data_IF_621463044731
#
_entry.id   IF_621463044731
#
_cell.length_a   1.000
_cell.length_b   1.000
_cell.length_c   1.000
_cell.angle_alpha   90.00
_cell.angle_beta   90.00
_cell.angle_gamma   90.00
#
_symmetry.space_group_name_H-M   'P 1'
#
loop_
_entity.id
_entity.type
_entity.pdbx_description
1 polymer ?
#
# COMPACT_ATOMS: atom_id res chain seq x y z
N UNK A 1 -3.60 -26.35 -54.00
CA UNK A 1 -2.43 -26.09 -52.66
C UNK A 1 -2.44 -24.64 -52.47
N UNK A 2 -3.36 -24.20 -51.36
CA UNK A 2 -3.59 -22.81 -51.12
C UNK A 2 -3.35 -23.13 -49.45
N UNK A 3 -1.91 -22.61 -48.71
CA UNK A 3 -2.21 -22.78 -48.09
C UNK A 3 -1.78 -21.52 -47.28
N UNK A 4 -3.38 -21.12 -46.44
CA UNK A 4 -3.56 -20.08 -45.23
C UNK A 4 -2.71 -19.92 -44.51
N UNK A 5 -1.86 -18.70 -44.33
CA UNK A 5 -1.20 -18.35 -43.22
C UNK A 5 -1.76 -17.30 -42.52
N UNK A 6 -2.10 -18.48 -41.20
CA UNK A 6 -2.84 -17.35 -39.86
C UNK A 6 -1.84 -16.96 -38.98
N UNK A 7 -1.47 -15.30 -39.31
CA UNK A 7 -0.93 -14.21 -38.54
C UNK A 7 -1.85 -14.62 -37.25
N UNK A 8 -1.18 -15.57 -36.31
CA UNK A 8 -1.34 -15.33 -35.06
C UNK A 8 -0.56 -13.95 -34.45
N UNK A 9 -1.42 -12.69 -34.49
CA UNK A 9 -0.87 -11.76 -33.96
C UNK A 9 -1.41 -11.84 -32.08
N UNK A 10 0.03 -12.13 -31.72
CA UNK A 10 0.19 -11.93 -29.80
C UNK A 10 -0.43 -11.00 -29.18
N UNK A 11 -1.93 -11.73 -28.83
CA UNK A 11 -2.36 -11.03 -27.45
C UNK A 11 -1.34 -10.95 -26.28
N UNK A 12 -0.64 -10.29 -26.00
CA UNK A 12 -0.25 -9.70 -25.07
C UNK A 12 -1.02 -9.71 -24.50
N UNK A 13 -2.04 -10.62 -23.82
CA UNK A 13 -2.71 -10.24 -22.29
C UNK A 13 -1.90 -9.79 -21.51
N UNK A 14 -2.42 -8.12 -20.94
CA UNK A 14 -2.00 -7.44 -20.33
C UNK A 14 -1.96 -8.14 -18.84
N UNK A 15 -0.81 -7.97 -17.84
CA UNK A 15 -0.93 -8.68 -16.67
C UNK A 15 -1.96 -8.76 -15.81
N UNK A 16 -2.42 -10.39 -15.86
CA UNK A 16 -3.45 -11.33 -15.54
C UNK A 16 -3.95 -10.40 -13.72
N UNK A 17 -3.05 -9.45 -13.56
CA UNK A 17 -2.90 -8.63 -12.11
C UNK A 17 -2.98 -7.18 -12.28
N UNK A 18 -4.28 -6.93 -10.72
CA UNK A 18 -4.78 -5.15 -11.05
C UNK A 18 -3.04 -4.29 -10.78
N UNK A 19 -3.20 -3.63 -10.90
CA UNK A 19 -2.21 -2.33 -10.44
C UNK A 19 -1.83 -2.45 -9.52
N UNK A 20 -0.44 -3.01 -8.71
CA UNK A 20 -0.03 -2.89 -7.14
C UNK A 20 0.12 -1.10 -6.91
N UNK A 21 -1.00 -0.83 -6.18
CA UNK A 21 -0.16 1.00 -5.74
C UNK A 21 -0.66 0.69 -4.14
N UNK A 22 0.26 1.35 -3.30
CA UNK A 22 0.30 1.59 -1.82
C UNK A 22 -0.92 2.24 -1.40
N UNK A 23 -1.41 1.77 -0.25
CA UNK A 23 -2.69 2.66 0.65
C UNK A 23 -2.53 3.85 0.91
N UNK A 24 -1.84 4.25 0.93
CA UNK A 24 -1.39 5.63 1.12
C UNK A 24 -0.41 6.34 -0.17
N UNK A 25 -0.60 5.90 -1.42
CA UNK A 25 0.00 6.61 -2.34
C UNK A 25 -0.44 7.99 -2.73
N UNK A 26 0.29 8.58 -3.01
CA UNK A 26 0.19 10.22 -3.02
C UNK A 26 -1.36 10.79 -4.41
N UNK A 27 -1.79 11.98 -4.32
CA UNK A 27 -2.63 12.21 -5.61
C UNK A 27 -2.29 12.38 -6.68
N UNK A 28 -0.80 12.84 -7.15
CA UNK A 28 -0.34 12.53 -8.45
C UNK A 28 -0.04 11.23 -9.02
N UNK A 29 -0.23 10.11 -8.00
CA UNK A 29 0.25 8.60 -8.86
C UNK A 29 -1.02 8.14 -9.44
N UNK A 30 -2.21 8.37 -8.37
CA UNK A 30 -3.31 8.08 -9.19
C UNK A 30 -3.80 9.40 -10.74
N UNK A 31 -2.95 10.87 -10.47
CA UNK A 31 -3.14 11.06 -11.75
C UNK A 31 -2.37 10.67 -13.08
N UNK A 32 -1.27 9.94 -12.88
CA UNK A 32 -0.14 9.17 -13.68
C UNK A 32 -1.04 8.10 -14.23
N UNK A 33 -2.02 7.66 -13.26
CA UNK A 33 -2.90 6.03 -13.62
C UNK A 33 -4.19 6.40 -14.39
N UNK A 34 -4.49 7.70 -14.32
CA UNK A 34 -5.77 8.27 -15.04
C UNK A 34 -6.04 7.71 -16.32
N UNK A 35 -7.09 7.15 -16.65
CA UNK A 35 -7.75 6.07 -17.87
C UNK A 35 -8.43 7.62 -18.29
N UNK A 36 -9.29 7.25 -19.22
CA UNK A 36 -10.49 8.04 -20.17
C UNK A 36 -11.81 7.60 -19.36
N UNK A 37 -12.25 8.62 -18.43
CA UNK A 37 -13.97 8.17 -17.85
C UNK A 37 -14.70 7.46 -18.79
N UNK A 38 -15.64 6.28 -17.93
CA UNK A 38 -15.90 5.25 -19.31
C UNK A 38 -17.68 5.68 -18.90
N UNK A 39 -18.39 5.40 -19.90
CA UNK A 39 -20.08 5.47 -19.32
C UNK A 39 -20.47 4.69 -18.34
N UNK A 40 -19.44 3.87 -17.92
CA UNK A 40 -20.39 3.03 -16.38
C UNK A 40 -19.67 3.84 -15.25
N UNK A 41 -18.73 4.50 -15.23
CA UNK A 41 -18.17 5.56 -14.14
C UNK A 41 -19.68 6.40 -13.12
N UNK A 42 -19.93 5.89 -12.18
CA UNK A 42 -21.20 6.88 -11.47
C UNK A 42 -20.19 8.36 -11.81
N UNK A 43 -21.33 8.90 -11.49
CA UNK A 43 -21.15 10.76 -11.58
C UNK A 43 -20.74 11.20 -10.50
N UNK A 44 -20.87 10.50 -9.13
CA UNK A 44 -20.57 10.98 -7.89
C UNK A 44 -18.79 10.79 -7.99
N UNK A 45 -18.62 9.49 -8.30
CA UNK A 45 -16.97 8.92 -8.51
C UNK A 45 -15.67 10.14 -9.60
N UNK A 46 -16.93 10.56 -10.97
CA UNK A 46 -16.30 11.24 -11.77
C UNK A 46 -16.20 12.78 -11.33
N UNK A 47 -16.82 12.80 -10.57
CA UNK A 47 -17.18 14.08 -9.83
C UNK A 47 -15.76 14.32 -8.96
N UNK A 48 -15.69 13.38 -8.08
CA UNK A 48 -14.43 13.51 -7.05
C UNK A 48 -13.04 13.35 -7.67
N UNK A 49 -12.92 12.69 -8.65
CA UNK A 49 -11.53 12.62 -9.56
C UNK A 49 -11.73 13.77 -10.06
N UNK A 50 -12.47 14.69 -10.66
CA UNK A 50 -12.15 16.02 -11.40
C UNK A 50 -11.85 16.97 -10.46
N UNK A 51 -12.49 17.01 -9.07
CA UNK A 51 -12.39 18.01 -8.11
C UNK A 51 -11.12 18.29 -7.64
N UNK A 52 -10.52 16.83 -7.66
CA UNK A 52 -8.80 16.06 -7.12
C UNK A 52 -7.66 16.82 -8.52
N UNK A 53 -8.47 16.21 -9.63
CA UNK A 53 -7.41 17.19 -10.51
C UNK A 53 -7.23 18.31 -10.21
N UNK A 54 -8.57 19.01 -10.35
CA UNK A 54 -8.27 20.51 -10.50
C UNK A 54 -7.64 20.67 -9.55
N UNK A 55 -7.78 20.29 -8.03
CA UNK A 55 -6.82 20.78 -6.59
C UNK A 55 -5.45 20.64 -7.08
N UNK A 56 -5.01 19.38 -7.48
CA UNK A 56 -3.73 19.04 -7.64
C UNK A 56 -2.87 20.05 -8.92
N UNK A 57 -4.04 20.57 -10.37
CA UNK A 57 -3.30 21.31 -10.79
C UNK A 57 -2.88 22.47 -10.14
N UNK A 58 -4.20 22.86 -9.08
CA UNK A 58 -4.16 24.42 -8.58
C UNK A 58 -3.01 24.60 -7.81
N UNK A 59 -2.92 23.14 -7.11
CA UNK A 59 -1.27 22.99 -5.98
C UNK A 59 0.08 23.44 -7.28
N UNK A 60 -0.05 22.74 -8.59
CA UNK A 60 1.43 22.74 -8.99
C UNK A 60 1.10 24.46 -9.73
N UNK A 61 0.64 24.72 -9.91
CA UNK A 61 0.23 25.86 -10.41
C UNK A 61 0.69 27.20 -8.98
N UNK A 62 0.39 26.78 -7.91
CA UNK A 62 0.96 27.67 -7.09
C UNK A 62 2.24 27.55 -6.58
N UNK A 63 2.80 26.47 -7.12
CA UNK A 63 4.20 26.22 -7.13
C UNK A 63 5.31 26.33 -8.10
N UNK A 64 4.84 26.91 -9.39
CA UNK A 64 5.80 27.19 -10.99
C UNK A 64 6.00 28.46 -10.42
N UNK A 65 5.61 29.56 -9.37
CA UNK A 65 6.35 30.83 -9.05
C UNK A 65 7.26 30.50 -7.50
N UNK A 66 6.99 29.58 -6.48
CA UNK A 66 7.22 29.22 -5.63
C UNK A 66 9.09 28.66 -5.41
N UNK A 67 10.06 29.29 -4.71
CA UNK A 67 11.21 29.04 -4.60
C UNK A 67 10.99 27.18 -3.81
N UNK A 68 12.15 26.52 -4.41
CA UNK A 68 11.92 25.01 -4.04
C UNK A 68 11.73 24.64 -2.41
N UNK A 69 12.06 25.21 -1.88
CA UNK A 69 11.95 25.25 -0.05
C UNK A 69 10.60 25.99 0.34
N UNK A 70 9.83 26.70 -0.61
CA UNK A 70 8.91 27.21 -0.33
C UNK A 70 7.83 26.40 -1.09
N UNK A 71 7.92 25.79 -1.91
CA UNK A 71 6.77 24.87 -2.49
C UNK A 71 5.75 24.22 -0.94
N UNK A 72 4.80 24.39 -1.62
CA UNK A 72 3.50 24.01 -0.48
C UNK A 72 3.16 22.38 -1.21
N UNK A 73 3.31 21.58 -0.24
CA UNK A 73 3.43 19.75 -0.11
C UNK A 73 2.16 19.61 0.48
N UNK A 74 1.25 18.25 -0.24
CA UNK A 74 0.03 18.08 0.75
C UNK A 74 0.43 16.99 1.70
N UNK A 75 1.96 16.44 1.33
CA UNK A 75 2.43 15.32 1.59
C UNK A 75 4.01 15.70 2.53
N UNK A 76 3.95 15.61 3.66
CA UNK A 76 5.25 15.93 4.12
C UNK A 76 6.20 14.62 4.96
N UNK A 77 7.27 14.45 5.57
CA UNK A 77 7.73 13.41 6.26
C UNK A 77 7.06 13.89 7.74
N UNK A 78 6.53 12.75 8.30
CA UNK A 78 5.73 12.69 9.57
C UNK A 78 4.40 13.15 9.16
N UNK A 79 3.81 13.70 8.38
CA UNK A 79 2.21 13.96 8.24
C UNK A 79 1.26 12.82 6.99
N UNK A 80 2.11 12.02 6.76
CA UNK A 80 1.68 11.11 6.10
C UNK A 80 0.65 10.34 6.54
N UNK A 81 -0.80 10.46 5.80
CA UNK A 81 -2.15 9.29 5.86
C UNK A 81 -1.83 7.80 5.89
N UNK A 82 -1.61 7.18 7.20
CA UNK A 82 -2.02 5.69 7.28
C UNK A 82 -2.90 5.15 7.43
N UNK A 83 -3.19 3.83 7.29
CA UNK A 83 -4.12 3.27 7.89
C UNK A 83 -3.84 1.39 8.15
N UNK A 84 -3.80 2.29 9.71
CA UNK A 84 -3.15 1.09 10.81
C UNK A 84 -4.26 -0.07 10.31
N UNK A 85 -3.69 -1.63 10.79
CA UNK A 85 -4.93 -2.82 10.64
C UNK A 85 -5.90 -2.55 11.96
N UNK A 86 -5.75 -1.89 12.54
CA UNK A 86 -7.22 -1.35 13.67
C UNK A 86 -8.49 -0.12 12.93
N UNK A 87 -7.36 0.73 12.44
CA UNK A 87 -8.42 1.52 11.63
C UNK A 87 -8.40 1.55 9.70
N UNK A 88 -8.91 0.36 9.54
CA UNK A 88 -8.44 0.33 7.69
C UNK A 88 -9.41 1.42 7.25
N UNK A 89 -8.99 1.11 5.76
CA UNK A 89 -9.63 2.75 5.29
C UNK A 89 -10.44 2.00 4.49
N UNK A 90 -11.90 2.10 4.60
CA UNK A 90 -12.35 1.78 4.04
C UNK A 90 -13.47 2.31 3.21
N UNK A 91 -13.60 1.89 1.78
CA UNK A 91 -14.26 3.01 0.76
C UNK A 91 -15.48 2.15 -0.51
N UNK A 92 -16.36 2.39 -0.78
CA UNK A 92 -16.85 2.46 -1.75
C UNK A 92 -18.02 3.90 -2.32
N UNK A 93 -18.72 3.17 -3.53
CA UNK A 93 -18.91 4.87 -4.19
C UNK A 93 -19.94 5.76 -3.26
N UNK A 94 -20.77 4.71 -2.01
CA UNK A 94 -21.73 5.70 -1.38
C UNK A 94 -20.69 6.72 -0.33
N UNK A 95 -19.80 5.87 0.57
CA UNK A 95 -18.62 6.64 1.23
C UNK A 95 -17.94 7.57 0.30
N UNK A 96 -17.45 7.51 -0.69
CA UNK A 96 -16.75 8.57 -1.05
C UNK A 96 -18.04 9.70 -1.71
N UNK A 97 -19.11 9.55 -2.02
CA UNK A 97 -20.37 10.45 -2.40
C UNK A 97 -19.96 10.74 -1.18
N UNK A 98 -20.35 10.38 0.03
CA UNK A 98 -20.89 10.92 1.54
C UNK A 98 -20.24 12.15 1.93
N UNK A 99 -18.62 11.79 1.95
CA UNK A 99 -17.42 12.41 2.16
C UNK A 99 -17.31 13.75 1.00
N UNK A 100 -17.43 13.33 -0.01
CA UNK A 100 -17.50 14.56 -1.37
C UNK A 100 -18.64 15.19 -1.40
N UNK A 101 -19.76 15.16 -0.72
CA UNK A 101 -20.49 16.13 -0.39
C UNK A 101 -20.48 16.94 0.81
N UNK A 102 -19.87 16.53 1.97
CA UNK A 102 -19.58 16.79 3.04
C UNK A 102 -18.83 17.68 2.88
N UNK A 103 -17.72 17.60 1.81
CA UNK A 103 -16.68 18.77 1.51
C UNK A 103 -17.13 20.02 0.95
N UNK A 104 -17.65 19.65 -0.37
CA UNK A 104 -18.38 20.46 -1.07
C UNK A 104 -19.60 21.53 0.10
N UNK A 105 -20.25 21.25 1.07
CA UNK A 105 -20.73 21.87 1.74
C UNK A 105 -20.38 22.58 3.03
N UNK A 106 -19.02 21.96 3.29
CA UNK A 106 -18.31 23.06 4.00
C UNK A 106 -17.24 23.76 3.38
N UNK A 107 -16.37 23.40 2.82
CA UNK A 107 -15.31 24.19 1.80
C UNK A 107 -15.49 25.34 1.61
N UNK A 108 -14.23 26.33 1.82
CA UNK A 108 -14.28 27.74 2.02
C UNK A 108 -14.54 28.09 0.08
N UNK A 109 -15.24 29.47 0.31
CA UNK A 109 -16.09 29.73 -0.90
C UNK A 109 -14.86 29.89 -1.59
N UNK A 110 -13.80 30.77 -1.78
CA UNK A 110 -12.62 30.73 -2.77
C UNK A 110 -12.34 29.53 -2.86
N UNK A 111 -12.32 28.20 -2.11
CA UNK A 111 -11.82 26.72 -3.26
C UNK A 111 -12.81 26.14 -3.63
N UNK A 112 -14.37 26.27 -3.31
CA UNK A 112 -15.21 25.92 -3.83
C UNK A 112 -15.35 26.54 -4.92
N UNK A 113 -14.95 28.37 -5.45
CA UNK A 113 -15.43 28.14 -6.54
C UNK A 113 -13.96 27.80 -8.02
N UNK A 114 -12.93 27.57 -7.13
CA UNK A 114 -12.29 27.48 -7.85
C UNK A 114 -12.01 25.97 -8.00
N UNK A 115 -12.37 25.40 -7.03
CA UNK A 115 -12.33 23.43 -7.37
C UNK A 115 -13.47 22.95 -7.82
N UNK A 116 -14.52 23.06 -7.80
CA UNK A 116 -16.09 22.51 -7.92
C UNK A 116 -17.00 23.81 -8.61
N UNK A 117 -16.39 24.80 -9.21
CA UNK A 117 -16.92 26.33 -10.16
C UNK A 117 -15.99 26.41 -11.40
N UNK A 118 -16.25 26.98 -11.73
CA UNK A 118 -15.26 27.75 -12.91
C UNK A 118 -14.50 28.95 -13.03
N UNK A 119 -13.79 29.58 -11.32
CA UNK A 119 -13.34 30.68 -10.98
C UNK A 119 -11.70 29.94 -11.80
N UNK A 120 -10.79 30.99 -12.52
CA UNK A 120 -9.61 30.52 -12.86
C UNK A 120 -9.08 30.12 -11.11
N UNK A 121 -7.93 29.36 -11.71
CA UNK A 121 -6.68 29.07 -10.60
C UNK A 121 -6.10 30.46 -10.30
N UNK A 122 -5.60 30.59 -9.03
CA UNK A 122 -4.86 31.46 -8.54
C UNK A 122 -3.13 31.24 -7.94
N UNK A 123 -2.27 32.00 -8.23
CA UNK A 123 -0.65 31.50 -7.54
C UNK A 123 -1.16 31.36 -6.15
N UNK A 124 -1.86 32.54 -5.13
CA UNK A 124 -2.15 32.50 -3.71
C UNK A 124 -3.60 32.04 -3.70
N UNK A 125 -3.60 30.82 -2.33
CA UNK A 125 -4.95 30.20 -2.33
C UNK A 125 -6.08 31.17 -2.27
N UNK A 126 -6.18 32.62 -1.53
CA UNK A 126 -7.02 33.18 -0.80
C UNK A 126 -7.65 33.22 0.68
N UNK A 127 -6.94 32.26 1.10
CA UNK A 127 -7.06 32.13 2.63
C UNK A 127 -5.74 31.95 3.58
N UNK A 128 -5.68 31.49 4.83
CA UNK A 128 -4.36 31.47 5.12
C UNK A 128 -3.48 29.87 4.69
N UNK A 129 -2.66 29.62 4.26
CA UNK A 129 -1.96 28.60 4.11
C UNK A 129 -2.42 27.48 4.31
N UNK A 130 -2.56 27.21 5.89
CA UNK A 130 -2.64 26.27 6.76
C UNK A 130 -4.01 25.83 6.44
N UNK A 131 -4.83 26.10 6.47
CA UNK A 131 -6.41 26.43 6.16
C UNK A 131 -6.81 25.84 4.64
N UNK A 132 -5.83 26.15 3.71
CA UNK A 132 -5.97 25.78 2.62
C UNK A 132 -5.26 24.20 2.90
N UNK A 133 -3.92 23.95 3.16
CA UNK A 133 -3.92 22.55 3.07
C UNK A 133 -4.56 21.74 3.52
N UNK A 134 -5.35 22.11 4.67
CA UNK A 134 -6.41 21.15 5.05
C UNK A 134 -7.72 21.16 4.77
N UNK A 135 -8.20 21.82 3.59
CA UNK A 135 -9.47 21.57 2.57
C UNK A 135 -8.40 20.73 1.88
N UNK A 136 -7.45 21.21 1.20
CA UNK A 136 -6.87 20.39 -0.20
C UNK A 136 -6.50 18.85 -0.17
N UNK A 137 -5.96 18.67 1.33
CA UNK A 137 -5.73 17.17 1.86
C UNK A 137 -7.04 16.65 1.97
N UNK A 138 -8.35 17.10 2.34
CA UNK A 138 -9.59 16.72 2.92
C UNK A 138 -10.04 16.00 1.06
N UNK A 139 -10.09 16.70 0.09
CA UNK A 139 -10.41 16.98 -1.53
C UNK A 139 -9.64 15.98 -1.68
N UNK A 140 -7.97 16.11 -1.88
CA UNK A 140 -7.06 14.45 -1.85
C UNK A 140 -7.60 13.48 -1.71
N UNK A 141 -7.84 13.34 -0.43
CA UNK A 141 -8.52 12.38 0.23
C UNK A 141 -9.84 11.41 -0.52
N UNK A 142 -10.13 12.44 -0.36
CA UNK A 142 -11.56 11.37 -1.55
C UNK A 142 -11.30 11.43 -3.12
N UNK A 143 -10.83 12.19 -3.70
CA UNK A 143 -9.94 12.03 -5.08
C UNK A 143 -8.89 10.45 -4.86
N UNK A 144 -8.37 10.40 -3.64
CA UNK A 144 -7.33 8.90 -4.39
C UNK A 144 -8.44 7.66 -3.85
N UNK A 145 -9.39 8.08 -2.61
CA UNK A 145 -10.59 6.50 -2.79
C UNK A 145 -11.19 6.52 -3.90
N UNK A 146 -11.55 7.56 -4.91
CA UNK A 146 -12.37 7.61 -5.90
C UNK A 146 -11.36 6.93 -7.63
N UNK A 147 -10.48 7.36 -7.20
CA UNK A 147 -9.50 6.80 -8.23
C UNK A 147 -9.24 5.20 -8.03
N UNK A 148 -8.80 5.05 -7.23
CA UNK A 148 -8.43 3.68 -6.24
C UNK A 148 -9.93 2.87 -6.32
N UNK A 149 -11.33 3.54 -5.77
CA UNK A 149 -12.36 2.45 -6.13
C UNK A 149 -12.61 1.96 -7.52
N UNK A 150 -12.18 3.17 -8.84
CA UNK A 150 -12.59 3.04 -10.17
C UNK A 150 -11.25 1.98 -11.06
N UNK A 151 -10.30 2.05 -10.70
CA UNK A 151 -9.17 1.47 -10.99
C UNK A 151 -9.36 -0.22 -10.21
N UNK A 152 -9.53 -0.47 -9.30
CA UNK A 152 -9.82 -1.71 -8.56
C UNK A 152 -11.27 -2.37 -8.73
N UNK A 153 -12.93 -1.87 -9.72
CA UNK A 153 -13.68 -2.42 -9.81
C UNK A 153 -13.84 -3.71 -10.75
N UNK A 154 -12.76 -3.20 -12.12
CA UNK A 154 -13.17 -4.24 -12.99
C UNK A 154 -12.45 -5.71 -12.44
N UNK A 155 -11.77 -6.08 -11.26
CA UNK A 155 -10.78 -7.00 -10.85
C UNK A 155 -12.07 -6.97 -9.21
N UNK A 156 -12.75 -6.85 -9.20
CA UNK A 156 -13.80 -6.89 -7.62
C UNK A 156 -13.81 -8.14 -7.28
N UNK A 157 -14.05 -9.45 -8.51
CA UNK A 157 -14.17 -10.60 -7.88
C UNK A 157 -12.49 -11.07 -7.47
N UNK A 158 -11.65 -10.89 -8.11
CA UNK A 158 -10.07 -11.06 -7.25
C UNK A 158 -10.56 -10.19 -6.30
N UNK A 159 -10.52 -9.16 -5.46
CA UNK A 159 -10.44 -8.51 -4.34
C UNK A 159 -11.44 -9.30 -3.11
N UNK A 160 -12.43 -9.98 -3.42
CA UNK A 160 -12.93 -10.49 -2.94
C UNK A 160 -12.74 -12.19 -2.64
N UNK A 161 -11.98 -12.71 -3.48
CA UNK A 161 -11.15 -13.52 -3.29
C UNK A 161 -9.75 -13.14 -2.49
N UNK A 162 -9.23 -12.32 -2.41
CA UNK A 162 -8.56 -11.92 -1.03
C UNK A 162 -8.69 -11.87 -0.16
N UNK A 163 -10.10 -11.27 0.15
CA UNK A 163 -10.76 -11.58 1.39
C UNK A 163 -9.66 -12.51 2.64
N UNK A 164 -9.26 -13.59 2.21
CA UNK A 164 -8.64 -15.01 2.66
C UNK A 164 -7.71 -14.56 3.35
N UNK A 165 -6.95 -13.07 2.58
CA UNK A 165 -5.79 -12.32 2.94
C UNK A 165 -5.78 -11.77 4.90
N UNK A 166 -7.51 -11.49 5.22
CA UNK A 166 -7.57 -10.30 6.39
C UNK A 166 -7.35 -11.10 7.13
N UNK A 167 -5.62 -10.71 8.06
CA UNK A 167 -5.29 -11.23 8.63
C UNK A 167 -5.69 -10.71 10.46
N UNK A 168 -6.60 -9.75 10.16
CA UNK A 168 -6.73 -9.22 11.16
C UNK A 168 -7.86 -9.93 12.94
N UNK A 169 -7.91 -10.90 12.36
CA UNK A 169 -8.66 -12.15 13.51
C UNK A 169 -6.90 -12.52 14.00
N UNK A 170 -5.95 -12.62 13.58
CA UNK A 170 -4.98 -13.03 14.41
C UNK A 170 -4.68 -12.12 15.24
N UNK A 171 -4.42 -10.91 14.56
CA UNK A 171 -3.70 -9.68 15.24
C UNK A 171 -4.73 -9.42 16.45
N UNK A 172 -5.48 -9.17 16.15
CA UNK A 172 -7.04 -8.26 17.06
C UNK A 172 -6.56 -9.58 18.19
N UNK A 173 -6.75 -11.08 17.96
CA UNK A 173 -6.77 -11.92 19.18
C UNK A 173 -5.72 -12.60 19.76
N UNK A 174 -4.57 -12.15 18.97
CA UNK A 174 -3.39 -12.31 19.79
C UNK A 174 -2.53 -11.37 20.82
N UNK A 175 -3.44 -9.77 20.84
CA UNK A 175 -3.64 -8.75 22.19
C UNK A 175 -4.41 -9.28 22.90
N UNK A 176 -5.59 -10.13 23.13
CA UNK A 176 -6.33 -10.82 24.08
C UNK A 176 -5.49 -11.33 25.51
N UNK A 177 -5.46 -10.87 26.28
CA UNK A 177 -4.67 -11.54 28.03
C UNK A 177 -5.84 -12.80 27.95
N UNK A 178 -5.28 -13.74 28.43
CA UNK A 178 -6.16 -15.00 28.81
C UNK A 178 -6.67 -15.78 27.33
N UNK A 179 -6.79 -15.49 26.25
CA UNK A 179 -7.20 -15.33 25.51
C UNK A 179 -8.20 -17.32 25.39
N UNK A 180 -7.10 -17.87 25.52
CA UNK A 180 -7.56 -19.51 25.76
C UNK A 180 -8.40 -19.94 26.56
N UNK A 181 -8.89 -19.29 27.81
CA UNK A 181 -9.70 -18.85 29.05
C UNK A 181 -10.96 -18.88 28.72
N UNK A 182 -10.79 -17.27 28.19
CA UNK A 182 -11.63 -16.49 27.54
C UNK A 182 -12.42 -17.65 26.51
N UNK A 183 -11.85 -18.19 25.84
CA UNK A 183 -12.54 -19.13 24.53
C UNK A 183 -13.15 -20.29 25.06
N UNK A 184 -12.93 -20.86 26.27
CA UNK A 184 -12.91 -21.95 27.14
C UNK A 184 -14.05 -21.83 27.52
N UNK A 185 -14.69 -20.61 28.23
CA UNK A 185 -15.64 -19.90 29.00
C UNK A 185 -16.11 -18.96 27.88
N UNK A 186 -16.35 -19.52 26.90
CA UNK A 186 -17.02 -18.46 26.09
C UNK A 186 -18.50 -17.40 25.88
N UNK A 187 -19.25 -18.86 26.56
CA UNK A 187 -20.63 -18.25 26.98
C UNK A 187 -21.05 -17.08 28.17
N UNK A 188 -19.67 -17.26 28.90
CA UNK A 188 -19.66 -16.08 29.87
C UNK A 188 -19.65 -14.72 29.56
N UNK A 189 -18.83 -14.32 28.41
CA UNK A 189 -18.22 -13.24 27.89
C UNK A 189 -19.39 -12.32 27.38
N UNK A 190 -19.58 -10.92 27.54
CA UNK A 190 -20.89 -10.04 27.13
C UNK A 190 -20.94 -10.24 25.65
N UNK A 191 -21.93 -10.05 25.15
CA UNK A 191 -22.81 -10.13 23.62
C UNK A 191 -21.92 -9.20 22.66
N UNK A 192 -20.93 -8.18 23.17
CA UNK A 192 -20.21 -7.25 22.13
C UNK A 192 -18.84 -8.07 21.53
N UNK A 193 -18.23 -8.35 23.00
CA UNK A 193 -17.17 -9.26 22.96
C UNK A 193 -16.95 -10.65 22.56
N UNK A 194 -18.17 -11.55 22.29
CA UNK A 194 -18.87 -12.39 21.60
C UNK A 194 -18.63 -12.51 20.50
N UNK A 195 -19.83 -11.12 20.01
CA UNK A 195 -20.07 -10.58 18.20
C UNK A 195 -18.31 -10.62 17.81
N UNK A 196 -17.68 -9.83 18.46
CA UNK A 196 -15.87 -9.37 18.56
C UNK A 196 -15.47 -10.89 17.83
N UNK A 197 -15.12 -11.31 18.73
CA UNK A 197 -14.59 -12.53 18.60
C UNK A 197 -15.18 -13.61 17.64
N UNK A 198 -16.05 -13.71 17.43
CA UNK A 198 -17.11 -14.80 16.23
C UNK A 198 -16.65 -14.01 15.26
N UNK A 199 -16.28 -12.87 14.84
CA UNK A 199 -15.78 -12.40 13.30
C UNK A 199 -14.38 -12.58 13.62
N UNK A 200 -13.64 -12.57 14.76
CA UNK A 200 -12.11 -12.63 14.60
C UNK A 200 -11.89 -14.27 14.16
N UNK A 201 -12.63 -14.67 14.43
CA UNK A 201 -12.01 -16.18 14.98
C UNK A 201 -12.63 -17.02 13.11
N UNK A 202 -13.40 -16.04 12.78
CA UNK A 202 -14.27 -16.77 11.47
C UNK A 202 -13.28 -16.16 10.19
N UNK A 203 -12.82 -15.33 10.54
CA UNK A 203 -11.56 -14.53 9.79
C UNK A 203 -10.25 -15.44 9.76
N UNK A 204 -9.82 -16.11 10.99
CA UNK A 204 -9.19 -17.07 11.27
C UNK A 204 -8.99 -18.15 10.35
N UNK A 205 -10.05 -18.41 10.23
CA UNK A 205 -10.53 -20.27 9.36
C UNK A 205 -10.69 -19.54 8.17
N UNK A 206 -10.89 -18.47 7.58
CA UNK A 206 -10.85 -18.13 5.89
C UNK A 206 -9.13 -18.17 5.46
N UNK A 207 -8.62 -17.57 6.47
CA UNK A 207 -6.83 -17.75 6.24
C UNK A 207 -6.42 -19.44 5.78
N UNK A 208 -7.33 -20.27 6.29
CA UNK A 208 -7.12 -22.11 5.95
C UNK A 208 -7.77 -21.81 4.16
N UNK A 209 -7.99 -20.88 3.73
CA UNK A 209 -8.96 -20.52 2.05
C UNK A 209 -10.06 -21.36 1.78
N UNK A 210 -11.13 -21.59 3.23
CA UNK A 210 -12.46 -21.98 3.35
C UNK A 210 -12.79 -20.87 2.83
N UNK A 211 -13.89 -20.93 2.97
CA UNK A 211 -15.43 -20.17 2.25
C UNK A 211 -16.05 -19.36 3.49
N UNK A 212 -15.99 -18.16 3.97
CA UNK A 212 -16.93 -17.55 5.13
C UNK A 212 -17.89 -18.49 5.31
N UNK A 213 -19.22 -19.11 4.75
CA UNK A 213 -20.32 -19.71 4.88
C UNK A 213 -19.57 -20.95 6.20
N UNK A 214 -18.69 -21.34 5.37
CA UNK A 214 -18.11 -22.89 6.19
C UNK A 214 -17.36 -22.64 6.88
N UNK A 215 -16.54 -21.35 7.30
CA UNK A 215 -16.18 -21.30 8.61
C UNK A 215 -17.10 -20.69 9.69
N UNK A 216 -18.33 -19.82 8.87
CA UNK A 216 -19.42 -19.66 9.69
C UNK A 216 -20.48 -20.68 10.34
N UNK A 217 -20.43 -21.59 9.45
CA UNK A 217 -21.05 -23.01 10.05
C UNK A 217 -20.38 -23.55 11.25
N UNK A 218 -19.17 -23.79 10.89
CA UNK A 218 -18.09 -24.63 12.05
C UNK A 218 -17.87 -23.82 13.11
N UNK A 219 -17.84 -22.43 13.05
CA UNK A 219 -17.67 -21.60 14.22
C UNK A 219 -18.56 -21.58 15.52
N UNK A 220 -20.23 -21.73 14.69
CA UNK A 220 -21.63 -22.22 15.19
C UNK A 220 -21.58 -23.52 15.87
N UNK A 221 -20.69 -24.45 15.56
CA UNK A 221 -21.00 -25.76 15.53
C UNK A 221 -19.73 -26.05 16.87
N UNK A 222 -18.59 -25.20 16.98
CA UNK A 222 -18.24 -24.69 18.24
C UNK A 222 -18.46 -24.19 19.21
N UNK A 223 -18.95 -23.60 19.39
CA UNK A 223 -19.55 -22.53 19.87
C UNK A 223 -20.96 -23.58 20.62
N UNK A 224 -21.55 -24.08 19.91
CA UNK A 224 -22.66 -25.08 20.64
C UNK A 224 -22.37 -26.08 21.58
N UNK A 225 -21.25 -26.73 21.24
CA UNK A 225 -20.58 -27.34 21.86
C UNK A 225 -19.33 -27.35 22.78
N UNK A 226 -19.11 -25.70 23.05
CA UNK A 226 -18.35 -25.44 23.96
C UNK A 226 -16.70 -25.66 23.92
N UNK A 227 -16.51 -25.52 22.43
CA UNK A 227 -14.85 -26.49 21.92
C UNK A 227 -14.76 -25.11 20.88
N UNK A 228 -14.75 -23.82 21.87
CA UNK A 228 -14.33 -22.74 20.74
C UNK A 228 -12.47 -22.74 20.94
N UNK A 229 -12.01 -22.67 22.02
CA UNK A 229 -10.78 -22.66 22.13
C UNK A 229 -10.26 -23.90 21.16
N UNK A 230 -10.71 -25.02 21.17
CA UNK A 230 -10.05 -25.72 19.88
C UNK A 230 -10.05 -25.54 18.34
N UNK A 231 -11.40 -24.94 18.51
CA UNK A 231 -11.62 -24.38 16.76
C UNK A 231 -10.66 -23.03 16.84
N UNK A 232 -10.11 -22.01 17.60
CA UNK A 232 -9.09 -21.02 17.80
C UNK A 232 -7.56 -22.09 17.48
N UNK A 233 -7.63 -23.06 17.79
CA UNK A 233 -6.18 -23.71 18.13
C UNK A 233 -6.07 -24.15 16.59
N UNK A 234 -7.10 -24.72 15.94
CA UNK A 234 -6.70 -25.39 14.62
C UNK A 234 -6.48 -24.04 13.62
N UNK A 235 -7.31 -23.29 13.38
CA UNK A 235 -6.78 -22.01 12.50
C UNK A 235 -5.63 -20.95 13.10
N UNK A 236 -5.07 -21.50 14.08
CA UNK A 236 -3.64 -20.44 14.53
C UNK A 236 -2.63 -20.86 13.38
N UNK A 237 -2.44 -21.69 13.10
CA UNK A 237 -0.83 -21.84 12.51
C UNK A 237 -1.35 -21.76 11.14
N UNK A 238 -2.87 -21.45 10.21
CA UNK A 238 -2.43 -21.08 9.14
C UNK A 238 -2.43 -19.46 8.95
N UNK A 239 -3.34 -18.31 10.30
CA UNK A 239 -3.40 -17.35 10.60
C UNK A 239 -1.67 -16.85 10.52
N UNK A 240 -1.11 -17.35 11.48
CA UNK A 240 0.06 -17.19 11.77
C UNK A 240 0.81 -17.41 10.28
N UNK A 241 1.03 -18.20 9.93
CA UNK A 241 1.90 -18.81 8.19
C UNK A 241 1.55 -17.29 7.50
N UNK A 242 0.10 -16.96 7.32
CA UNK A 242 -0.05 -16.11 6.70
C UNK A 242 0.42 -14.98 6.75
N UNK A 243 0.05 -14.33 8.25
CA UNK A 243 1.09 -13.56 8.81
C UNK A 243 2.33 -13.04 8.66
N UNK A 244 3.33 -14.31 9.38
CA UNK A 244 4.63 -13.95 8.79
C UNK A 244 5.22 -13.49 7.37
N UNK A 245 4.32 -14.54 6.29
CA UNK A 245 4.33 -14.37 4.95
C UNK A 245 4.67 -12.77 4.58
N UNK A 246 3.80 -12.11 4.95
CA UNK A 246 4.31 -10.81 5.04
C UNK A 246 5.56 -9.90 5.21
N UNK A 247 6.36 -10.54 6.15
CA UNK A 247 7.55 -9.97 6.60
C UNK A 247 8.31 -11.23 6.06
N UNK A 248 8.73 -12.19 5.10
CA UNK A 248 9.63 -13.07 5.02
C UNK A 248 9.90 -12.56 3.51
N UNK A 249 11.62 -12.88 3.44
CA UNK A 249 12.04 -12.44 2.56
C UNK A 249 12.02 -13.83 1.48
N UNK A 250 11.29 -13.74 0.53
CA UNK A 250 11.01 -14.95 -0.53
C UNK A 250 10.98 -14.53 -1.97
N UNK A 251 11.47 -14.88 -2.95
CA UNK A 251 12.78 -15.90 -2.66
C UNK A 251 14.06 -15.22 -2.37
N UNK A 252 15.01 -15.74 -1.73
CA UNK A 252 16.12 -15.11 -1.94
C UNK A 252 17.35 -15.17 -3.10
N UNK A 253 17.87 -14.13 -2.61
CA UNK A 253 19.29 -13.52 -3.51
C UNK A 253 20.38 -14.22 -3.29
N UNK A 254 21.25 -14.65 -3.68
CA UNK A 254 22.69 -15.37 -3.86
C UNK A 254 24.14 -14.51 -4.13
N UNK A 255 23.39 -13.24 -4.72
CA UNK A 255 25.06 -12.64 -4.95
C UNK A 255 25.09 -11.01 -3.54
N UNK A 256 24.30 -11.40 -2.86
CA UNK A 256 24.65 -10.60 -1.62
C UNK A 256 25.36 -11.39 -0.58
N UNK A 257 26.72 -10.31 -0.17
CA UNK A 257 28.26 -11.02 0.40
C UNK A 257 27.46 -10.01 1.55
N UNK A 258 27.26 -10.71 3.07
CA UNK A 258 27.38 -11.12 4.00
C UNK A 258 27.90 -12.09 4.58
N UNK A 259 28.87 -11.66 5.78
CA UNK A 259 29.59 -12.99 6.19
C UNK A 259 30.05 -12.91 7.79
N UNK A 260 30.03 -13.57 8.55
CA UNK A 260 30.38 -13.97 9.70
C UNK A 260 31.73 -13.02 10.35
N UNK A 261 32.60 -13.32 9.23
CA UNK A 261 33.87 -12.29 9.10
C UNK A 261 33.67 -10.83 8.99
N UNK A 262 32.72 -10.72 8.16
CA UNK A 262 32.22 -8.94 8.61
C UNK A 262 30.52 -9.26 8.72
N UNK A 263 30.43 -8.71 10.16
CA UNK A 263 28.82 -9.28 10.64
C UNK A 263 27.77 -7.89 10.37
N UNK A 264 28.66 -6.99 10.08
CA UNK A 264 28.50 -5.22 10.05
C UNK A 264 28.14 -4.29 9.36
N UNK A 265 28.41 -5.15 7.79
CA UNK A 265 28.02 -5.02 6.50
C UNK A 265 27.61 -6.51 5.63
N UNK A 266 26.31 -5.56 5.30
CA UNK A 266 26.01 -6.49 3.78
C UNK A 266 26.56 -5.58 2.65
N UNK A 267 26.84 -6.67 1.78
CA UNK A 267 27.27 -5.50 0.26
C UNK A 267 26.64 -6.28 -0.86
N UNK A 268 25.55 -5.19 -1.29
CA UNK A 268 24.60 -5.99 -2.69
C UNK A 268 25.29 -5.60 -3.66
N UNK A 269 25.48 -6.16 -4.88
CA UNK A 269 26.06 -5.76 -5.86
C UNK A 269 24.49 -4.88 -6.98
N UNK A 270 24.99 -4.04 -7.56
CA UNK A 270 24.00 -2.83 -8.30
C UNK A 270 24.69 -2.52 -9.09
N UNK A 271 24.55 -2.51 -10.44
CA UNK A 271 24.59 -2.10 -12.06
C UNK A 271 24.93 -1.19 -11.69
N UNK A 272 25.91 -0.68 -12.71
CA UNK A 272 26.91 1.14 -13.29
C UNK A 272 26.10 1.59 -13.91
N UNK A 273 26.03 2.75 -13.36
CA UNK A 273 25.11 4.03 -13.77
C UNK A 273 25.50 5.27 -14.58
N UNK A 274 25.11 6.34 -14.26
CA UNK A 274 25.58 7.87 -14.59
C UNK A 274 25.65 7.89 -12.47
N UNK A 275 27.09 8.68 -12.65
CA UNK A 275 27.71 8.98 -11.03
C UNK A 275 26.41 9.76 -10.29
N UNK A 276 25.62 10.57 -10.90
CA UNK A 276 24.61 11.21 -10.44
C UNK A 276 23.49 10.14 -9.44
N UNK A 277 23.17 9.57 -10.47
CA UNK A 277 21.77 8.02 -9.87
C UNK A 277 23.10 7.39 -9.29
N UNK A 278 24.00 6.83 -8.50
CA UNK A 278 24.74 6.39 -8.08
C UNK A 278 24.91 7.03 -7.08
N UNK A 279 25.13 7.77 -6.99
CA UNK A 279 24.89 9.19 -5.51
C UNK A 279 23.97 8.74 -5.00
N UNK A 280 22.79 9.19 -5.88
CA UNK A 280 21.52 9.14 -5.35
C UNK A 280 20.78 8.01 -4.98
N UNK A 281 21.28 6.86 -5.19
CA UNK A 281 20.97 5.90 -4.55
C UNK A 281 22.00 4.90 -3.36
N UNK A 282 23.11 5.95 -3.12
CA UNK A 282 23.75 5.49 -1.84
C UNK A 282 23.45 6.26 -0.97
N UNK A 283 22.97 7.82 -1.07
CA UNK A 283 22.30 8.59 -0.41
C UNK A 283 21.16 7.78 0.31
N UNK A 284 20.18 7.56 -0.42
CA UNK A 284 18.67 6.71 -0.15
C UNK A 284 18.90 5.86 0.18
N UNK A 285 19.46 4.75 -0.36
CA UNK A 285 19.71 3.06 0.43
C UNK A 285 20.43 3.24 1.08
N UNK A 286 21.37 3.58 1.14
CA UNK A 286 22.56 3.21 2.28
C UNK A 286 22.40 4.31 4.10
N UNK A 287 21.84 5.19 3.58
CA UNK A 287 21.33 5.79 5.07
C UNK A 287 19.58 5.18 5.62
N UNK A 288 19.19 4.63 4.51
CA UNK A 288 17.74 4.03 5.19
C UNK A 288 18.20 2.36 5.85
N UNK A 289 18.62 1.40 4.61
CA UNK A 289 18.87 0.10 4.92
C UNK A 289 20.30 0.17 6.17
N UNK A 290 20.04 1.02 7.22
CA UNK A 290 20.96 0.61 8.58
C UNK A 290 20.34 0.12 10.00
N UNK A 291 21.54 -0.62 10.58
CA UNK A 291 20.39 -0.89 12.56
C UNK A 291 21.94 -0.74 12.51
N UNK A 292 21.68 -0.11 14.24
CA UNK A 292 23.11 0.06 15.16
C UNK A 292 24.28 0.00 14.33
N UNK A 293 24.87 -0.65 14.37
CA UNK A 293 26.51 -0.73 13.84
C UNK A 293 26.31 -1.41 12.66
N UNK A 294 25.67 -2.11 12.32
CA UNK A 294 25.32 -2.84 11.17
C UNK A 294 24.80 -1.76 9.99
N UNK A 295 25.05 -1.93 8.48
CA UNK A 295 24.51 -1.26 7.39
C UNK A 295 25.06 -2.47 6.04
N UNK A 296 23.87 -1.63 5.32
CA UNK A 296 24.01 -2.45 3.86
C UNK A 296 24.79 -1.21 3.34
N UNK A 297 25.85 -1.85 1.98
CA UNK A 297 26.61 -0.94 1.12
C UNK A 297 26.26 -1.47 -0.24
N UNK A 298 26.56 -0.58 -1.57
CA UNK A 298 26.01 -0.56 -2.62
C UNK A 298 27.57 -0.84 -3.16
N UNK A 299 27.79 -1.64 -3.96
CA UNK A 299 28.77 -1.95 -4.93
C UNK A 299 28.30 -1.99 -6.31
N UNK A 300 28.35 -1.11 -7.14
CA UNK A 300 28.45 -0.71 -8.39
C UNK A 300 29.39 -1.67 -9.48
N UNK A 301 28.90 -2.47 -10.01
CA UNK A 301 29.65 -3.35 -10.71
C UNK A 301 29.12 -3.73 -12.01
N UNK A 302 29.87 -3.64 -13.21
CA UNK A 302 29.11 -3.81 -14.62
C UNK A 302 27.97 -4.72 -14.98
N UNK A 303 28.40 -5.90 -14.18
CA UNK A 303 27.44 -6.77 -14.44
C UNK A 303 26.59 -7.83 -13.43
N UNK A 304 26.41 -7.12 -12.00
CA UNK A 304 25.13 -6.51 -11.35
C UNK A 304 24.35 -7.03 -11.95
N UNK A 305 22.94 -7.74 -11.52
CA UNK A 305 21.54 -7.89 -11.55
C UNK A 305 20.96 -6.50 -11.17
N UNK A 306 20.75 -6.08 -10.28
CA UNK A 306 20.17 -4.81 -9.75
C UNK A 306 20.29 -4.14 -10.25
N UNK A 307 19.67 -3.13 -10.90
CA UNK A 307 19.50 -1.68 -11.84
C UNK A 307 18.18 -0.85 -11.52
N UNK A 308 18.27 0.32 -11.93
CA UNK A 308 17.39 0.94 -11.74
C UNK A 308 17.23 1.80 -13.65
N UNK A 309 16.32 1.83 -14.08
CA UNK A 309 15.60 2.61 -15.31
C UNK A 309 14.44 3.55 -14.84
N UNK A 310 14.61 4.61 -15.66
CA UNK A 310 14.14 5.80 -16.02
C UNK A 310 13.32 5.62 -17.05
N UNK A 311 11.44 5.56 -16.76
CA UNK A 311 10.45 5.59 -17.75
C UNK A 311 9.46 6.60 -17.49
N UNK A 312 9.43 7.39 -18.40
CA UNK A 312 8.12 8.25 -18.31
C UNK A 312 6.72 8.07 -18.21
N UNK A 313 6.18 8.34 -17.41
CA UNK A 313 4.86 8.53 -16.55
C UNK A 313 4.40 7.00 -16.54
N UNK A 314 5.50 5.97 -15.53
CA UNK A 314 5.29 5.07 -14.96
C UNK A 314 5.11 5.03 -13.40
N UNK A 315 4.46 4.31 -12.69
CA UNK A 315 4.14 3.87 -11.60
C UNK A 315 5.44 3.14 -11.26
N UNK A 316 6.55 3.50 -9.99
CA UNK A 316 7.49 3.01 -9.32
C UNK A 316 6.93 1.73 -9.30
N UNK A 317 8.08 0.52 -9.59
CA UNK A 317 7.91 -1.09 -8.72
C UNK A 317 9.20 -1.74 -9.49
N UNK A 318 9.21 -2.78 -9.14
CA UNK A 318 10.17 -4.14 -9.25
C UNK A 318 10.18 -4.68 -10.60
N UNK A 319 10.56 -4.85 -11.45
CA UNK A 319 10.18 -5.81 -12.72
C UNK A 319 11.58 -6.92 -12.49
N UNK A 320 11.15 -8.17 -12.76
CA UNK A 320 11.77 -9.69 -12.41
C UNK A 320 12.69 -9.64 -11.28
N UNK A 321 12.46 -9.19 -10.39
CA UNK A 321 13.00 -9.44 -9.06
C UNK A 321 14.74 -8.47 -8.46
N UNK A 322 14.60 -7.49 -9.83
CA UNK A 322 16.01 -6.90 -10.16
C UNK A 322 15.93 -5.48 -11.14
N UNK A 323 14.90 -5.46 -11.96
CA UNK A 323 15.22 -4.00 -12.32
C UNK A 323 14.00 -3.17 -11.35
N UNK A 324 14.69 -1.91 -10.62
CA UNK A 324 14.00 -0.65 -10.27
C UNK A 324 13.17 0.16 -11.06
N UNK A 325 11.85 0.02 -11.40
CA UNK A 325 11.43 1.27 -12.77
C UNK A 325 11.28 2.12 -11.95
N UNK A 326 11.15 3.55 -11.67
CA UNK A 326 11.14 4.84 -11.44
C UNK A 326 10.97 6.02 -12.74
N UNK A 327 9.63 6.69 -12.33
CA UNK A 327 9.48 7.56 -13.30
C UNK A 327 9.98 8.87 -13.67
N UNK A 328 10.69 8.78 -14.73
CA UNK A 328 11.43 10.02 -15.65
C UNK A 328 11.11 11.58 -15.23
N UNK A 329 9.71 11.71 -15.06
CA UNK A 329 9.40 12.90 -15.12
C UNK A 329 9.33 13.48 -14.07
N UNK A 330 10.00 12.66 -12.31
CA UNK A 330 9.80 13.73 -11.30
C UNK A 330 11.16 13.72 -10.58
N UNK A 331 11.25 14.92 -10.19
CA UNK A 331 12.28 15.15 -9.84
C UNK A 331 13.09 14.39 -8.37
N UNK A 332 14.41 13.98 -8.96
CA UNK A 332 14.80 13.17 -7.47
C UNK A 332 14.91 13.57 -6.45
N UNK A 333 14.99 14.93 -5.96
CA UNK A 333 14.93 15.94 -4.94
C UNK A 333 13.75 15.53 -4.34
N UNK A 334 12.57 14.97 -4.98
CA UNK A 334 11.11 14.63 -4.12
C UNK A 334 11.24 13.82 -3.27
N UNK A 335 10.64 14.05 -1.86
CA UNK A 335 10.57 13.07 -0.89
C UNK A 335 10.18 11.72 -1.25
N UNK A 336 9.19 11.85 -2.23
CA UNK A 336 8.68 11.19 -1.99
C UNK A 336 8.90 9.81 -3.30
N UNK A 337 9.90 10.34 -4.05
CA UNK A 337 10.62 9.38 -4.95
C UNK A 337 12.10 9.29 -4.13
N UNK A 338 12.66 9.80 -2.97
CA UNK A 338 13.41 9.35 -2.28
C UNK A 338 13.14 7.82 -1.30
N UNK A 339 11.83 8.46 -0.87
CA UNK A 339 10.88 7.35 -0.24
C UNK A 339 10.64 5.84 -1.12
N UNK A 340 10.04 5.74 -2.19
CA UNK A 340 9.70 4.93 -3.05
C UNK A 340 11.09 4.26 -3.20
N UNK A 341 12.74 4.71 -3.39
CA UNK A 341 13.27 3.83 -4.13
C UNK A 341 13.92 3.24 -3.11
N UNK A 342 13.54 3.73 -1.60
CA UNK A 342 14.25 2.83 -0.86
C UNK A 342 13.33 1.58 -0.53
N UNK A 343 11.66 1.71 -0.97
CA UNK A 343 10.83 0.55 -0.18
C UNK A 343 11.02 -0.06 -1.65
N UNK A 344 11.48 0.01 -3.13
CA UNK A 344 11.25 -0.62 -4.24
C UNK A 344 12.90 -1.28 -4.01
N UNK A 345 13.83 -0.68 -3.49
CA UNK A 345 15.10 -1.40 -3.24
C UNK A 345 14.75 -2.78 -1.85
N UNK A 346 14.15 -2.68 -1.15
CA UNK A 346 13.38 -3.55 -0.43
C UNK A 346 12.63 -4.79 -1.04
N UNK A 347 12.21 -4.58 -2.36
CA UNK A 347 11.45 -5.56 -3.13
C UNK A 347 12.67 -6.57 -3.88
N UNK A 348 13.69 -5.37 -4.19
CA UNK A 348 14.90 -6.58 -4.65
C UNK A 348 15.36 -7.09 -3.42
N UNK A 349 15.46 -7.44 -2.42
CA UNK A 349 16.16 -7.84 -1.68
C UNK A 349 15.28 -9.05 -0.98
N UNK A 350 13.87 -9.44 -1.99
CA UNK A 350 12.94 -9.59 -1.94
C UNK A 350 12.00 -9.90 -0.20
N UNK A 351 12.03 -8.77 0.15
CA UNK A 351 10.53 -8.46 0.49
C UNK A 351 9.76 -8.16 0.15
N UNK A 352 8.46 -8.14 0.69
CA UNK A 352 6.54 -7.80 0.27
C UNK A 352 6.19 -6.87 0.63
N UNK A 353 5.67 -6.34 -0.07
CA UNK A 353 4.56 -5.48 0.64
C UNK A 353 3.96 -5.95 1.65
N UNK A 354 3.32 -5.11 2.82
CA UNK A 354 2.92 -6.07 3.90
C UNK A 354 1.70 -4.96 4.42
N UNK A 355 1.01 -4.81 3.21
CA UNK A 355 -1.00 -3.84 3.72
C UNK A 355 -1.44 -5.48 2.93
N UNK A 356 -2.89 -5.23 3.53
CA UNK A 356 -3.78 -6.08 2.81
C UNK A 356 -5.08 -5.07 1.90
N UNK A 357 -5.50 -5.47 0.81
CA UNK A 357 -6.64 -4.70 0.47
C UNK A 357 -7.64 -6.21 -0.28
N UNK A 358 -8.74 -6.14 0.00
CA UNK A 358 -9.53 -6.96 -0.60
C UNK A 358 -11.04 -6.23 -0.51
N UNK A 359 -12.16 -6.98 -1.14
CA UNK A 359 -13.43 -6.73 -1.23
C UNK A 359 -14.34 -7.44 -0.05
N UNK A 360 -14.59 -6.53 0.75
CA UNK A 360 -15.75 -7.27 1.58
C UNK A 360 -17.37 -7.33 1.09
N UNK A 361 -18.07 -8.63 0.81
CA UNK A 361 -18.80 -8.40 0.07
C UNK A 361 -20.01 -8.31 1.03
N UNK A 362 -20.13 -8.37 2.43
CA UNK A 362 -21.04 -8.30 3.22
C UNK A 362 -21.14 -6.59 3.31
N UNK A 363 -20.22 -5.52 3.01
CA UNK A 363 -20.13 -4.21 3.55
C UNK A 363 -19.97 -3.53 2.02
N UNK A 364 -20.06 -4.37 0.86
CA UNK A 364 -19.72 -3.77 -0.44
C UNK A 364 -18.99 -2.78 -0.39
N UNK A 365 -17.68 -2.88 0.02
CA UNK A 365 -16.52 -2.17 0.33
C UNK A 365 -15.63 -3.00 0.09
N UNK A 366 -14.33 -1.79 -0.47
CA UNK A 366 -12.88 -2.30 -0.40
C UNK A 366 -12.47 -1.71 0.76
N UNK A 367 -11.76 -3.01 1.30
CA UNK A 367 -10.92 -2.38 2.70
C UNK A 367 -9.77 -2.80 2.59
N UNK A 368 -8.89 -1.97 2.93
CA UNK A 368 -7.27 -2.02 3.10
C UNK A 368 -6.55 -1.15 4.40
N UNK A 369 -5.65 -2.10 4.30
CA UNK A 369 -4.70 -1.83 5.91
C UNK A 369 -3.14 -1.85 5.56
N UNK A 370 -2.23 -1.37 6.69
CA UNK A 370 -0.88 -1.65 6.71
C UNK A 370 -0.45 -2.24 7.85
N UNK A 371 0.11 -3.30 7.86
CA UNK A 371 -0.08 -4.44 9.09
C UNK A 371 0.88 -3.50 9.96
N UNK A 372 2.19 -2.74 9.74
CA UNK A 372 2.76 -2.00 10.55
C UNK A 372 3.13 -0.90 10.37
N UNK A 373 2.02 0.09 10.48
CA UNK A 373 2.52 1.43 9.75
C UNK A 373 4.01 2.26 10.12
N UNK A 374 4.41 1.57 10.83
CA UNK A 374 5.91 2.01 11.06
C UNK A 374 7.14 0.90 10.30
N UNK A 375 6.76 0.43 9.33
CA UNK A 375 7.06 -0.27 8.70
C UNK A 375 7.77 0.22 7.17
N UNK A 376 8.58 0.07 6.78
CA UNK A 376 8.92 0.75 5.45
C UNK A 376 8.24 0.29 3.94
N UNK A 377 7.81 -1.37 4.22
CA UNK A 377 7.41 -2.51 3.29
C UNK A 377 6.11 -1.84 3.61
N UNK A 378 5.35 -1.76 4.31
CA UNK A 378 3.90 -1.45 4.83
C UNK A 378 3.49 -0.38 4.60
N UNK A 379 4.21 1.18 4.68
CA UNK A 379 3.70 2.13 4.90
C UNK A 379 5.05 3.30 4.52
N UNK A 380 4.30 3.76 3.90
CA UNK A 380 5.45 5.65 3.35
C UNK A 380 6.09 6.41 4.68
N UNK A 381 5.28 6.36 5.76
CA UNK A 381 5.62 7.06 6.87
C UNK A 381 6.52 5.70 7.88
N UNK A 382 6.87 4.40 7.56
CA UNK A 382 7.74 3.18 7.72
C UNK A 382 9.28 3.67 7.48
N UNK A 383 10.04 3.13 8.49
CA UNK A 383 11.53 2.85 7.78
C UNK A 383 11.87 2.05 8.10
N UNK A 384 13.16 1.30 7.85
CA UNK A 384 13.87 0.11 8.84
C UNK A 384 13.93 -0.13 9.88
N UNK A 385 13.46 -0.97 10.10
CA UNK A 385 13.12 -1.61 11.59
C UNK A 385 14.23 -2.99 11.92
N UNK A 386 14.46 -3.30 13.45
CA UNK A 386 14.95 -4.61 13.41
C UNK A 386 14.37 -5.80 13.13
N UNK A 387 13.26 -5.64 12.94
CA UNK A 387 12.57 -6.97 12.02
C UNK A 387 13.07 -7.31 10.59
N UNK A 388 13.86 -6.26 10.17
CA UNK A 388 14.03 -6.06 8.62
C UNK A 388 15.67 -6.50 8.73
N UNK A 389 16.62 -6.27 9.88
CA UNK A 389 17.67 -6.35 9.86
C UNK A 389 17.74 -8.24 10.42
N UNK A 390 17.02 -8.43 11.32
CA UNK A 390 16.74 -9.80 11.59
C UNK A 390 16.34 -10.78 11.05
N UNK A 391 15.64 -10.72 9.74
CA UNK A 391 15.45 -11.28 8.38
C UNK A 391 16.31 -11.47 7.40
N UNK A 392 16.80 -10.31 6.85
CA UNK A 392 18.25 -10.20 6.26
C UNK A 392 19.15 -10.85 6.66
N UNK A 393 19.63 -11.25 8.54
CA UNK A 393 20.54 -11.62 8.75
C UNK A 393 19.87 -13.06 8.98
N UNK A 394 19.00 -13.34 8.68
CA UNK A 394 18.57 -14.85 9.06
C UNK A 394 18.31 -15.63 7.60
N UNK A 395 18.75 -14.99 6.19
CA UNK A 395 18.66 -15.12 4.65
C UNK A 395 20.01 -15.04 4.67
N UNK A 396 20.76 -14.11 4.89
CA UNK A 396 22.07 -13.75 4.32
C UNK A 396 23.10 -13.81 4.86
N UNK A 397 23.01 -13.86 6.19
CA UNK A 397 24.32 -14.39 6.90
C UNK A 397 24.76 -15.27 6.72
N UNK A 398 25.93 -15.59 6.33
CA UNK A 398 26.67 -17.27 6.17
C UNK A 398 27.74 -16.91 6.74
#
# INVERSE_FOLDING_TARGET
>A
MNLLLLIVSSLFANSEYPVDILPDAPGYVYQQLQQDFTKDDSPVIKQAILAGNKNLNWLKYMNETRAADDQIALTKPGELTSYPIESPSIYNEKIIGDRYNAILAEIPAVMREIIFGNAPMTREPGLELSEYIVWAKKVDRVYQSANRWRLLLPNIDYYEMNSFRDVRGYYMLGKVENLSDKLNHFSDLDTETQALYKKHLAGMCSNASQAASTCNRQLRDAISRNIVNSFYQTYLPYSKKLWDSFFKIVPSRRDINWTSANPDVAVVPVRNTTPEIEEFLRVNIEDEWKWNDWHLRLNFTRNAAIHVEFQPNVTPHVSNSNTIVMDKNTPLTEWDVMWTIRHEFGHTLGFKDCYVEFYDAEAEAMVNYQLDVTNMMCSRAGTMQEAHYLEMKSVYLK
#
